data_IF_781089366040
#
_entry.id   IF_781089366040
#
_cell.length_a   1.000
_cell.length_b   1.000
_cell.length_c   1.000
_cell.angle_alpha   90.00
_cell.angle_beta   90.00
_cell.angle_gamma   90.00
#
_symmetry.space_group_name_H-M   'P 1'
#
loop_
_entity.id
_entity.type
_entity.pdbx_description
1 polymer ?
#
# COMPACT_ATOMS: atom_id res chain seq x y z
N UNK A 1 -13.56 -18.38 -2.44
CA UNK A 1 -13.94 -17.32 -2.41
C UNK A 1 -15.18 -17.13 -1.68
N UNK A 2 -15.87 -16.70 -0.43
CA UNK A 2 -17.07 -16.59 -0.05
C UNK A 2 -17.36 -15.22 -1.38
N UNK A 3 -18.14 -15.64 -2.19
CA UNK A 3 -19.18 -13.75 -2.74
C UNK A 3 -19.67 -13.43 -1.95
N UNK A 4 -19.11 -12.52 -1.07
CA UNK A 4 -19.51 -11.38 0.00
C UNK A 4 -19.67 -10.28 -1.43
N UNK A 5 -20.49 -10.03 -0.64
CA UNK A 5 -20.82 -8.41 -1.30
C UNK A 5 -19.71 -7.13 -0.99
N UNK A 6 -18.66 -7.45 -1.59
CA UNK A 6 -17.37 -6.28 -0.78
C UNK A 6 -18.01 -5.23 -1.89
N UNK A 7 -16.58 -3.90 -0.71
CA UNK A 7 -16.68 -2.94 -1.83
C UNK A 7 -15.37 -2.66 -2.36
N UNK A 8 -14.48 -3.27 -1.69
CA UNK A 8 -13.09 -3.02 -2.58
C UNK A 8 -12.62 -4.82 -3.12
N UNK A 9 -11.60 -4.85 -3.23
CA UNK A 9 -10.84 -6.29 -3.23
C UNK A 9 -9.26 -5.77 -3.42
N UNK A 10 -8.06 -6.21 -3.07
CA UNK A 10 -6.75 -6.31 -3.16
C UNK A 10 -6.13 -7.92 -3.14
N UNK A 11 -4.87 -8.09 -3.98
CA UNK A 11 -4.30 -9.00 -3.88
C UNK A 11 -2.68 -8.81 -4.23
N UNK A 12 -1.94 -9.72 -4.54
CA UNK A 12 -0.62 -9.94 -4.49
C UNK A 12 0.54 -9.26 -5.64
N UNK A 13 1.47 -8.54 -5.74
CA UNK A 13 2.13 -7.75 -5.92
C UNK A 13 3.54 -9.22 -6.49
N UNK A 14 4.26 -8.99 -7.68
CA UNK A 14 5.39 -9.26 -8.64
C UNK A 14 5.61 -8.70 -8.77
N UNK A 15 7.06 -8.01 -8.37
CA UNK A 15 8.17 -7.37 -8.85
C UNK A 15 9.15 -8.23 -10.12
N UNK A 16 9.31 -7.55 -11.34
CA UNK A 16 10.01 -8.09 -12.18
C UNK A 16 11.14 -7.19 -13.29
N UNK A 17 11.73 -7.87 -13.72
CA UNK A 17 13.13 -7.02 -14.23
C UNK A 17 12.63 -6.09 -15.35
N UNK A 18 13.43 -5.10 -15.33
CA UNK A 18 13.29 -4.12 -16.33
C UNK A 18 13.10 -4.37 -17.57
N UNK A 19 14.13 -5.22 -17.66
CA UNK A 19 14.89 -5.75 -19.22
C UNK A 19 14.33 -6.90 -20.11
N UNK A 20 12.97 -7.51 -18.57
CA UNK A 20 12.46 -9.11 -18.97
C UNK A 20 11.81 -9.31 -17.73
N UNK A 21 10.36 -8.62 -18.16
CA UNK A 21 9.42 -9.24 -17.51
C UNK A 21 8.37 -10.62 -16.77
N UNK A 22 9.50 -11.78 -17.53
CA UNK A 22 9.54 -13.07 -16.90
C UNK A 22 10.26 -13.48 -16.13
N UNK A 23 11.04 -12.44 -15.74
CA UNK A 23 12.16 -12.36 -14.41
C UNK A 23 11.65 -11.92 -13.56
N UNK A 24 10.92 -12.98 -12.46
CA UNK A 24 10.46 -12.34 -11.15
C UNK A 24 11.65 -12.15 -9.96
N UNK A 25 11.76 -10.49 -9.52
CA UNK A 25 13.17 -10.51 -9.19
C UNK A 25 12.66 -10.51 -7.36
N UNK A 26 11.20 -9.89 -6.91
CA UNK A 26 10.73 -10.02 -5.80
C UNK A 26 9.02 -10.21 -5.44
N UNK A 27 8.27 -11.17 -4.94
CA UNK A 27 7.44 -11.45 -4.27
C UNK A 27 6.90 -10.50 -3.11
N UNK A 28 5.47 -9.79 -3.33
CA UNK A 28 5.07 -9.32 -1.75
C UNK A 28 3.84 -9.78 -2.40
N UNK A 29 4.07 -10.66 -1.40
CA UNK A 29 2.34 -10.96 -0.14
C UNK A 29 1.52 -10.20 0.53
N UNK A 30 0.59 -9.71 -0.26
CA UNK A 30 -0.08 -8.59 0.86
C UNK A 30 -0.69 -9.33 2.71
N UNK A 31 -0.99 -10.42 1.81
CA UNK A 31 -2.02 -10.85 3.48
C UNK A 31 -3.35 -10.40 3.66
N UNK A 32 -4.22 -10.77 4.23
CA UNK A 32 -5.25 -10.86 4.53
C UNK A 32 -5.49 -9.54 5.34
N UNK A 33 -6.30 -8.63 5.70
CA UNK A 33 -6.35 -7.56 6.25
C UNK A 33 -7.32 -7.40 7.50
N UNK A 34 -6.39 -6.76 8.60
CA UNK A 34 -6.96 -6.80 9.98
C UNK A 34 -6.88 -5.41 10.46
N UNK A 35 -8.29 -5.33 11.35
CA UNK A 35 -8.55 -3.90 12.18
C UNK A 35 -7.34 -3.67 12.58
N UNK A 36 -6.55 -2.52 12.54
CA UNK A 36 -5.59 -2.10 12.85
C UNK A 36 -4.03 -2.35 12.47
N UNK A 37 -4.30 -2.54 10.98
CA UNK A 37 -3.38 -3.20 10.09
C UNK A 37 -2.43 -1.78 9.55
N UNK A 38 -3.00 -0.83 9.53
CA UNK A 38 -2.22 0.39 9.03
C UNK A 38 -1.75 1.04 10.25
N UNK A 39 -1.90 0.56 11.51
CA UNK A 39 -1.45 1.09 12.60
C UNK A 39 -0.06 0.17 13.06
N UNK A 40 -0.18 -1.06 12.53
CA UNK A 40 1.11 -1.69 12.46
C UNK A 40 2.05 -1.78 11.50
N UNK A 41 1.80 -0.88 10.60
CA UNK A 41 2.75 -0.06 9.42
C UNK A 41 2.16 -0.86 8.55
N UNK A 42 1.30 -1.74 7.80
CA UNK A 42 1.10 -2.19 6.75
C UNK A 42 0.43 -1.30 5.56
N UNK A 43 1.81 -1.63 4.86
CA UNK A 43 1.78 -1.15 3.31
C UNK A 43 0.23 -1.45 2.45
N UNK A 44 -0.63 -0.79 2.53
CA UNK A 44 -1.65 -1.23 1.71
C UNK A 44 -1.33 -1.35 0.44
N UNK A 45 -1.23 -2.68 0.05
CA UNK A 45 -1.22 -2.82 -1.56
C UNK A 45 -1.84 -1.72 -2.69
N UNK A 46 -1.84 -0.44 -2.87
CA UNK A 46 -1.64 0.35 -3.92
C UNK A 46 -2.32 -0.05 -5.14
N UNK A 47 -1.30 -0.74 -6.05
CA UNK A 47 -0.82 -1.04 -6.96
C UNK A 47 -2.12 -1.75 -7.36
N UNK A 48 -2.62 -2.59 -6.36
CA UNK A 48 -3.36 -3.98 -6.69
C UNK A 48 -5.00 -3.73 -5.98
N UNK A 49 -5.33 -2.43 -5.84
CA UNK A 49 -6.70 -1.90 -5.01
C UNK A 49 -7.59 -1.67 -5.96
N UNK A 50 -8.89 -2.62 -6.02
CA UNK A 50 -9.78 -2.34 -7.04
C UNK A 50 -10.78 -1.99 -5.96
N UNK A 51 -11.75 -1.18 -5.87
CA UNK A 51 -13.06 -0.41 -5.42
C UNK A 51 -14.16 0.16 -5.93
N UNK A 52 -15.31 0.15 -5.67
CA UNK A 52 -16.54 0.34 -6.27
C UNK A 52 -16.56 1.42 -6.55
N UNK A 53 -17.37 2.31 -7.38
CA UNK A 53 -17.25 3.53 -7.98
C UNK A 53 -18.09 4.86 -6.99
N UNK A 54 -18.73 3.96 -6.65
CA UNK A 54 -20.08 4.50 -5.15
C UNK A 54 -18.80 4.72 -4.17
N UNK A 55 -18.03 4.28 -3.90
CA UNK A 55 -16.87 4.64 -2.96
C UNK A 55 -16.25 6.49 -3.17
N UNK A 56 -16.01 6.68 -4.34
CA UNK A 56 -15.45 8.01 -4.97
C UNK A 56 -16.74 8.86 -4.37
N UNK A 57 -17.51 8.35 -4.75
CA UNK A 57 -18.78 9.57 -4.83
C UNK A 57 -19.35 9.71 -3.88
N UNK A 58 -18.88 8.85 -2.59
CA UNK A 58 -19.60 9.10 -1.09
C UNK A 58 -18.51 9.84 -0.49
N UNK A 59 -17.51 9.35 -0.50
CA UNK A 59 -16.22 9.70 0.28
C UNK A 59 -15.43 10.69 0.02
N UNK A 60 -15.45 10.89 -1.65
CA UNK A 60 -14.27 11.66 -2.23
C UNK A 60 -13.15 10.90 -3.01
N UNK A 61 -12.63 11.87 -3.92
CA UNK A 61 -11.71 11.12 -4.85
C UNK A 61 -10.26 11.42 -4.13
N UNK A 62 -9.29 10.94 -4.69
CA UNK A 62 -8.07 11.31 -4.43
C UNK A 62 -7.11 12.60 -3.92
N UNK A 63 -7.19 13.18 -2.74
CA UNK A 63 -6.30 14.55 -2.24
C UNK A 63 -5.21 14.47 -3.04
N UNK A 64 -5.69 15.23 -4.28
CA UNK A 64 -3.97 15.94 -4.86
C UNK A 64 -2.81 16.72 -4.18
N UNK A 65 -3.74 17.33 -2.74
CA UNK A 65 -2.48 17.75 -2.34
C UNK A 65 -1.51 17.19 -1.33
N UNK A 66 -1.54 15.72 -1.63
CA UNK A 66 -0.31 14.92 -1.24
C UNK A 66 -0.04 14.38 -2.69
N UNK A 67 1.01 14.50 -2.71
CA UNK A 67 2.21 14.10 -3.57
C UNK A 67 2.32 12.84 -3.92
N UNK A 68 3.17 12.11 -2.76
CA UNK A 68 3.65 10.98 -2.70
C UNK A 68 2.65 10.00 -1.89
N UNK A 69 1.57 10.33 -1.11
CA UNK A 69 0.78 9.18 -0.06
C UNK A 69 -0.34 9.77 -0.59
N UNK A 70 -1.31 10.18 -2.05
CA UNK A 70 -2.43 10.46 -2.26
C UNK A 70 -3.35 8.40 -2.47
N UNK A 71 -2.51 7.73 -2.91
CA UNK A 71 -3.36 6.36 -3.07
C UNK A 71 -3.37 6.16 -1.27
N UNK A 72 -2.17 6.45 -0.43
CA UNK A 72 -2.15 5.67 0.60
C UNK A 72 -3.36 6.52 1.78
N UNK A 73 -3.56 8.28 1.81
CA UNK A 73 -4.40 8.48 2.26
C UNK A 73 -6.02 8.47 1.70
N UNK A 74 -6.07 7.82 0.09
CA UNK A 74 -7.46 7.14 -0.03
C UNK A 74 -7.72 6.01 0.42
N UNK A 75 -6.54 5.16 0.53
CA UNK A 75 -7.05 3.70 0.98
C UNK A 75 -7.09 4.20 3.01
N UNK A 76 -6.13 4.71 3.49
CA UNK A 76 -6.49 5.05 5.01
C UNK A 76 -8.26 5.43 5.28
N UNK A 77 -8.51 6.17 4.20
CA UNK A 77 -10.06 7.09 4.35
C UNK A 77 -10.65 6.47 3.97
N UNK A 78 -10.77 4.65 2.93
CA UNK A 78 -11.83 4.12 2.82
C UNK A 78 -12.26 2.59 3.85
N UNK A 79 -10.81 2.31 4.00
CA UNK A 79 -10.53 1.28 4.90
C UNK A 79 -10.69 1.42 5.98
N UNK A 80 -9.82 2.66 6.69
CA UNK A 80 -9.93 2.89 8.44
C UNK A 80 -11.06 3.92 8.77
N UNK A 81 -11.72 5.01 7.87
CA UNK A 81 -12.80 5.32 8.67
C UNK A 81 -13.46 4.98 8.18
N UNK A 82 -13.83 5.09 7.26
CA UNK A 82 -15.24 4.13 6.75
C UNK A 82 -15.51 2.95 6.83
N UNK A 83 -14.48 1.93 7.12
CA UNK A 83 -14.43 0.58 7.29
C UNK A 83 -15.23 -0.06 6.01
N UNK A 84 -15.16 -0.07 4.70
CA UNK A 84 -15.51 -0.81 3.93
C UNK A 84 -14.96 -2.51 4.45
N UNK A 85 -15.85 -3.08 3.17
CA UNK A 85 -15.36 -4.08 3.27
C UNK A 85 -14.65 -5.07 2.00
N UNK A 86 -13.23 -5.29 2.82
CA UNK A 86 -12.49 -5.68 2.08
C UNK A 86 -12.53 -7.44 1.41
N UNK A 87 -12.43 -7.42 0.40
CA UNK A 87 -11.64 -8.97 -0.14
C UNK A 87 -10.38 -9.23 -0.33
N UNK A 88 -9.43 -9.83 0.15
CA UNK A 88 -8.09 -10.46 -0.23
C UNK A 88 -8.19 -11.57 -1.25
N UNK A 89 -7.97 -11.13 -2.63
CA UNK A 89 -7.11 -12.49 -3.47
C UNK A 89 -5.61 -12.72 -3.06
N UNK A 90 -5.69 -14.18 -2.96
CA UNK A 90 -4.95 -14.75 -2.83
C UNK A 90 -3.80 -14.87 -3.97
N UNK A 91 -3.58 -14.21 -4.69
CA UNK A 91 -3.38 -14.46 -6.33
C UNK A 91 -2.59 -13.00 -6.66
N UNK A 92 -1.68 -13.30 -7.61
CA UNK A 92 -0.65 -12.04 -8.15
C UNK A 92 -1.65 -11.19 -8.91
N UNK A 93 -1.85 -10.23 -8.85
CA UNK A 93 -3.13 -9.37 -9.50
C UNK A 93 -2.31 -8.26 -10.83
N UNK A 94 -0.91 -8.13 -9.97
CA UNK A 94 -0.03 -7.14 -10.87
C UNK A 94 1.12 -7.72 -10.87
N UNK A 95 2.02 -7.07 -11.93
CA UNK A 95 3.55 -7.34 -12.50
C UNK A 95 4.08 -6.01 -12.64
N UNK A 96 4.84 -5.27 -11.22
CA UNK A 96 5.61 -4.63 -11.20
C UNK A 96 7.25 -3.89 -11.78
N UNK A 97 6.98 -3.47 -12.81
CA UNK A 97 8.50 -3.62 -13.46
C UNK A 97 9.72 -3.24 -12.05
N UNK A 98 10.39 -2.97 -11.54
CA UNK A 98 11.79 -2.88 -11.32
C UNK A 98 12.03 -0.98 -11.66
N UNK A 99 12.41 -0.11 -10.78
CA UNK A 99 13.03 1.18 -11.28
C UNK A 99 12.12 2.53 -10.88
N UNK A 100 11.50 2.10 -9.63
CA UNK A 100 10.60 3.47 -9.53
C UNK A 100 11.55 4.52 -8.82
N UNK A 101 11.44 5.79 -8.72
CA UNK A 101 11.74 6.98 -8.18
C UNK A 101 11.91 7.28 -6.77
N UNK A 102 11.47 5.55 -6.28
CA UNK A 102 11.65 5.92 -4.30
C UNK A 102 13.01 5.69 -4.10
N UNK A 103 14.05 5.75 -4.59
CA UNK A 103 15.55 5.57 -4.11
C UNK A 103 16.24 6.75 -3.53
N UNK A 104 15.40 8.01 -3.81
CA UNK A 104 15.98 9.19 -3.23
C UNK A 104 15.30 9.36 -1.62
N UNK A 105 16.40 9.34 -0.56
CA UNK A 105 15.79 10.34 0.75
C UNK A 105 15.06 11.02 0.96
N UNK A 106 14.99 12.11 0.44
CA UNK A 106 13.89 12.94 -0.05
C UNK A 106 12.65 12.58 -0.09
N UNK A 107 12.23 11.88 -0.88
CA UNK A 107 11.29 11.22 -0.78
C UNK A 107 10.64 10.17 -0.04
N UNK A 108 11.64 9.38 0.52
CA UNK A 108 11.05 9.03 2.12
C UNK A 108 10.41 9.64 3.10
N UNK A 109 11.28 10.99 3.54
CA UNK A 109 10.92 12.06 4.36
C UNK A 109 9.63 12.39 3.86
N UNK A 110 8.90 12.62 2.90
CA UNK A 110 8.28 13.69 2.13
C UNK A 110 7.10 12.12 2.47
N UNK A 111 6.85 11.19 1.79
CA UNK A 111 6.22 10.07 2.70
C UNK A 111 5.70 9.76 3.79
N UNK A 112 6.63 10.14 4.88
CA UNK A 112 6.93 9.69 6.31
C UNK A 112 5.87 10.83 6.33
N UNK A 113 6.24 11.96 6.31
CA UNK A 113 5.08 13.10 6.27
C UNK A 113 3.71 13.00 6.00
N UNK A 114 3.37 13.07 4.70
CA UNK A 114 2.39 12.87 4.06
C UNK A 114 1.44 11.89 4.68
N UNK A 115 1.95 10.34 4.71
CA UNK A 115 1.24 9.57 5.53
C UNK A 115 0.94 10.08 7.18
N UNK A 116 1.66 10.85 8.07
CA UNK A 116 1.01 11.30 9.30
C UNK A 116 0.07 12.57 8.88
N UNK A 117 0.15 13.15 7.61
CA UNK A 117 -0.67 14.04 7.14
C UNK A 117 -2.11 13.55 6.89
N UNK A 118 -2.02 12.29 6.42
CA UNK A 118 -3.10 11.20 5.93
C UNK A 118 -3.78 11.00 7.33
N UNK A 119 -3.45 10.87 8.14
CA UNK A 119 -4.32 10.40 9.22
C UNK A 119 -5.36 11.70 9.66
N UNK A 120 -3.96 13.27 9.75
CA UNK A 120 -4.58 14.59 10.41
C UNK A 120 -5.89 14.90 9.53
N UNK A 121 -5.82 14.50 8.33
CA UNK A 121 -6.47 14.84 7.21
C UNK A 121 -8.10 14.38 8.02
N UNK A 122 -7.92 12.84 8.28
CA UNK A 122 -8.88 11.97 8.47
C UNK A 122 -9.08 12.21 9.75
N UNK A 123 -9.04 12.83 10.64
CA UNK A 123 -9.31 13.30 12.15
C UNK A 123 -9.38 11.57 12.88
N UNK A 124 -7.92 11.15 11.99
CA UNK A 124 -7.77 9.45 12.97
C UNK A 124 -6.68 10.10 13.68
N UNK A 125 -6.81 9.05 14.69
CA UNK A 125 -5.51 9.38 16.15
C UNK A 125 -4.38 8.39 15.43
N UNK A 126 -3.08 9.46 15.39
CA UNK A 126 -1.94 8.82 14.94
C UNK A 126 -1.38 7.65 15.60
N UNK A 127 -1.29 6.77 15.33
CA UNK A 127 -0.85 5.16 15.81
C UNK A 127 0.75 5.61 16.08
N UNK A 128 0.97 5.87 17.27
CA UNK A 128 3.15 5.63 17.75
C UNK A 128 3.94 4.55 16.99
N UNK A 129 2.89 2.87 17.17
CA UNK A 129 3.10 2.27 16.45
C UNK A 129 3.42 2.65 15.00
N UNK A 130 2.95 3.10 14.47
CA UNK A 130 3.47 3.65 12.89
C UNK A 130 4.95 4.09 12.92
N UNK A 131 5.46 5.15 13.30
CA UNK A 131 6.64 5.59 13.62
C UNK A 131 7.49 4.73 13.33
N UNK A 132 7.48 3.22 14.23
CA UNK A 132 8.32 2.46 14.99
C UNK A 132 8.30 0.77 13.64
N UNK A 133 6.87 0.61 13.23
CA UNK A 133 6.59 -0.32 12.12
C UNK A 133 7.25 0.00 10.71
N UNK A 134 6.57 0.99 10.14
CA UNK A 134 6.71 1.92 9.09
C UNK A 134 8.65 1.22 8.63
N UNK A 135 9.52 1.87 9.62
CA UNK A 135 10.73 1.45 8.73
C UNK A 135 11.10 0.07 9.14
N UNK A 136 10.56 -0.85 9.41
CA UNK A 136 11.10 -2.07 9.89
C UNK A 136 10.12 -3.18 8.22
N UNK A 137 8.82 -2.48 8.26
CA UNK A 137 8.23 -3.01 6.90
C UNK A 137 8.98 -2.85 5.78
N UNK A 138 9.73 -1.29 5.44
CA UNK A 138 10.38 -1.13 4.72
C UNK A 138 11.55 -1.72 4.30
N UNK A 139 12.28 -1.85 5.86
CA UNK A 139 13.69 -2.75 5.69
C UNK A 139 13.33 -3.95 4.97
N UNK A 140 12.33 -4.55 6.09
CA UNK A 140 12.00 -6.20 5.63
C UNK A 140 11.82 -6.24 3.62
N UNK A 141 11.22 -4.98 2.99
CA UNK A 141 10.99 -5.01 1.40
C UNK A 141 12.49 -5.43 1.24
N UNK A 142 13.01 -3.77 1.08
CA UNK A 142 14.45 -3.99 0.98
C UNK A 142 15.45 -5.10 0.78
N UNK A 143 14.99 -5.88 1.94
CA UNK A 143 15.93 -7.05 2.45
C UNK A 143 15.62 -8.03 1.59
N UNK A 144 14.42 -8.29 1.54
CA UNK A 144 13.67 -9.63 0.59
C UNK A 144 13.76 -9.34 -1.21
N UNK A 145 14.10 -7.60 -1.28
CA UNK A 145 14.68 -7.57 -2.69
C UNK A 145 16.15 -8.37 -2.79
N UNK A 146 17.18 -8.13 -1.90
CA UNK A 146 18.40 -8.84 -1.82
C UNK A 146 18.38 -9.95 -2.06
N UNK A 147 17.96 -11.15 -1.26
CA UNK A 147 17.81 -12.21 -1.79
C UNK A 147 17.29 -12.60 -2.85
N UNK A 148 16.95 -11.62 -3.89
CA UNK A 148 16.72 -12.17 -4.99
C UNK A 148 18.17 -12.07 -6.05
N UNK A 149 19.29 -11.42 -5.36
CA UNK A 149 20.21 -11.08 -6.34
C UNK A 149 20.35 -10.50 -6.81
N UNK A 150 20.07 -9.21 -6.80
CA UNK A 150 19.73 -7.60 -7.16
C UNK A 150 21.01 -6.78 -6.29
N UNK A 151 22.26 -6.60 -6.60
CA UNK A 151 22.52 -5.53 -6.04
C UNK A 151 22.63 -3.81 -6.49
N UNK A 152 21.93 -3.07 -5.69
CA UNK A 152 21.14 -1.80 -5.31
C UNK A 152 22.59 -0.87 -6.44
#
# INVERSE_FOLDING_TARGET
>A
MTSGDVDAIYGDIVYVSRQNTDKITRRWISGQYYRGAFARGWLAPHATFFCKKVLYEKYGDYNIKLEIAADYELMLRYIVKHEIRLGYLKEVLVKMRNGGKSGVIRGMIKAGRETFDSFRINKLPIPWRLLVYRPITIMKQVLAAKDCGISL
#
